data_IF_916786739453
#
_entry.id   IF_916786739453
#
_cell.length_a   1.000
_cell.length_b   1.000
_cell.length_c   1.000
_cell.angle_alpha   90.00
_cell.angle_beta   90.00
_cell.angle_gamma   90.00
#
_symmetry.space_group_name_H-M   'P 1'
#
loop_
_entity.id
_entity.type
_entity.pdbx_description
1 polymer ?
#
# COMPACT_ATOMS: atom_id res chain seq x y z
N UNK A 1 -3.43 41.36 -36.76
CA UNK A 1 -3.72 39.80 -36.72
C UNK A 1 -2.47 39.53 -35.63
N UNK A 2 -2.39 39.75 -34.46
CA UNK A 2 -1.66 39.31 -33.07
C UNK A 2 -2.44 38.33 -32.12
N UNK A 3 -2.06 37.23 -31.33
CA UNK A 3 -2.58 37.19 -30.08
C UNK A 3 -3.05 35.89 -30.40
N UNK A 4 -2.08 34.77 -30.39
CA UNK A 4 -2.76 33.23 -30.18
C UNK A 4 -2.08 32.11 -30.01
N UNK A 5 -0.19 32.96 -29.78
CA UNK A 5 0.41 31.77 -29.64
C UNK A 5 1.57 31.67 -28.53
N UNK A 6 0.77 32.78 -27.75
CA UNK A 6 1.81 32.36 -25.80
C UNK A 6 1.59 31.74 -24.49
N UNK A 7 -0.18 30.98 -25.08
CA UNK A 7 -0.57 30.90 -24.06
C UNK A 7 -0.02 28.80 -23.61
N UNK A 8 1.20 28.46 -24.34
CA UNK A 8 1.39 27.31 -23.84
C UNK A 8 2.90 26.99 -23.74
N UNK A 9 3.80 27.93 -22.96
CA UNK A 9 5.41 28.46 -23.09
C UNK A 9 5.49 28.39 -21.34
N UNK A 10 4.28 28.82 -20.49
CA UNK A 10 4.34 28.90 -19.23
C UNK A 10 4.30 27.76 -18.54
N UNK A 11 3.51 26.38 -18.62
CA UNK A 11 3.09 24.98 -18.47
C UNK A 11 4.44 24.60 -18.26
N UNK A 12 5.56 24.61 -19.23
CA UNK A 12 6.86 24.18 -18.44
C UNK A 12 7.77 24.29 -17.63
N UNK A 13 7.32 25.66 -16.70
CA UNK A 13 8.14 26.16 -15.59
C UNK A 13 8.02 25.56 -14.14
N UNK A 14 7.44 25.14 -14.19
CA UNK A 14 7.26 24.11 -13.38
C UNK A 14 8.53 23.50 -12.34
N UNK A 15 9.03 23.76 -11.02
CA UNK A 15 9.94 23.68 -10.60
C UNK A 15 10.16 22.19 -10.22
N UNK A 16 10.73 21.57 -11.27
CA UNK A 16 10.61 19.74 -11.04
C UNK A 16 12.26 19.22 -10.05
N UNK A 17 12.71 19.57 -9.73
CA UNK A 17 14.35 19.15 -9.34
C UNK A 17 14.44 18.66 -7.89
N UNK A 18 13.31 18.77 -6.62
CA UNK A 18 13.55 18.77 -5.46
C UNK A 18 12.89 16.96 -5.07
N UNK A 19 11.61 16.93 -5.48
CA UNK A 19 11.30 15.75 -4.77
C UNK A 19 11.74 14.43 -5.62
N UNK A 20 12.43 15.05 -7.00
CA UNK A 20 12.47 13.56 -7.31
C UNK A 20 14.13 13.38 -6.98
N UNK A 21 14.74 14.20 -6.10
CA UNK A 21 16.15 13.34 -5.61
C UNK A 21 15.81 12.38 -4.20
N UNK A 22 14.81 12.52 -3.66
CA UNK A 22 14.77 12.01 -2.45
C UNK A 22 13.55 10.58 -2.98
N UNK A 23 12.66 11.06 -4.03
CA UNK A 23 12.44 9.82 -4.12
C UNK A 23 12.78 8.74 -5.07
N UNK A 24 13.93 9.28 -5.68
CA UNK A 24 14.44 8.22 -6.39
C UNK A 24 15.26 6.86 -6.09
N UNK A 25 16.42 7.82 -4.86
CA UNK A 25 16.36 6.11 -4.16
C UNK A 25 15.30 5.50 -3.53
N UNK A 26 14.04 5.75 -3.17
CA UNK A 26 13.34 5.26 -2.31
C UNK A 26 12.72 4.39 -3.30
N UNK A 27 12.27 5.18 -4.65
CA UNK A 27 11.47 4.31 -5.66
C UNK A 27 12.81 2.94 -6.30
N UNK A 28 13.63 3.17 -6.50
CA UNK A 28 14.45 2.16 -6.85
C UNK A 28 15.44 1.15 -5.89
N UNK A 29 15.17 1.35 -4.20
CA UNK A 29 14.99 0.61 -3.49
C UNK A 29 13.45 -0.02 -3.64
N UNK A 30 12.51 0.20 -3.70
CA UNK A 30 11.12 -0.66 -3.69
C UNK A 30 11.19 -1.12 -4.99
N UNK A 31 11.89 -0.62 -6.20
CA UNK A 31 11.55 -1.53 -7.63
C UNK A 31 12.83 -3.27 -6.99
N UNK A 32 14.01 -3.37 -6.16
CA UNK A 32 13.95 -4.68 -5.96
C UNK A 32 13.20 -5.19 -5.12
N UNK A 33 12.54 -6.38 -5.48
CA UNK A 33 11.52 -7.10 -5.03
C UNK A 33 11.70 -7.71 -3.21
N UNK A 34 13.63 -7.89 -3.15
CA UNK A 34 13.87 -9.04 -1.97
C UNK A 34 13.77 -7.59 -0.76
N UNK A 35 13.95 -6.29 -1.43
CA UNK A 35 13.83 -4.93 -0.62
C UNK A 35 12.14 -5.10 0.44
N UNK A 36 11.07 -5.82 -0.56
CA UNK A 36 10.04 -5.64 0.37
C UNK A 36 10.09 -6.61 1.61
N UNK A 37 10.28 -7.34 0.93
CA UNK A 37 10.85 -8.74 2.10
C UNK A 37 11.76 -8.48 3.67
N UNK A 38 12.18 -8.02 2.99
CA UNK A 38 13.52 -7.20 4.24
C UNK A 38 12.86 -6.23 5.10
N UNK A 39 12.39 -5.34 4.32
CA UNK A 39 11.30 -4.01 5.05
C UNK A 39 10.28 -4.77 5.99
N UNK A 40 9.65 -5.60 5.32
CA UNK A 40 8.50 -6.86 5.90
C UNK A 40 9.16 -7.31 7.51
N UNK A 41 10.14 -7.91 7.06
CA UNK A 41 11.24 -8.97 8.11
C UNK A 41 11.58 -7.89 9.18
N UNK A 42 11.98 -6.86 9.22
CA UNK A 42 12.43 -6.03 9.97
C UNK A 42 10.96 -5.05 10.61
N UNK A 43 10.09 -4.60 10.21
CA UNK A 43 8.75 -4.21 10.39
C UNK A 43 8.17 -5.66 11.82
N UNK A 44 8.19 -6.92 10.98
CA UNK A 44 8.13 -7.74 12.22
C UNK A 44 9.46 -8.18 13.32
N UNK A 45 10.29 -7.92 13.09
CA UNK A 45 11.13 -8.12 14.32
C UNK A 45 11.26 -7.31 15.31
N UNK A 46 10.97 -5.76 14.89
CA UNK A 46 10.40 -4.65 15.37
C UNK A 46 8.94 -4.77 16.49
N UNK A 47 8.31 -5.14 15.41
CA UNK A 47 6.58 -5.34 16.35
C UNK A 47 7.30 -6.41 17.79
N UNK A 48 7.84 -7.79 17.12
CA UNK A 48 7.85 -8.27 18.29
C UNK A 48 9.37 -8.12 19.66
N UNK A 49 9.97 -6.76 19.01
CA UNK A 49 11.05 -6.26 20.07
C UNK A 49 10.02 -5.34 21.37
N UNK A 50 9.13 -4.75 20.63
CA UNK A 50 8.47 -4.21 20.96
C UNK A 50 7.29 -4.46 21.87
N UNK A 51 6.61 -5.19 21.75
CA UNK A 51 5.43 -6.38 22.29
C UNK A 51 6.30 -7.23 23.67
N UNK A 52 7.51 -7.45 23.16
CA UNK A 52 8.13 -8.38 24.77
C UNK A 52 8.95 -7.07 25.32
N UNK A 53 8.52 -6.22 25.48
CA UNK A 53 9.55 -5.06 26.27
C UNK A 53 8.87 -4.61 27.31
N UNK A 54 9.61 -3.91 27.70
CA UNK A 54 8.50 -3.13 29.18
C UNK A 54 7.57 -1.96 28.79
N UNK A 55 8.14 -1.47 27.44
CA UNK A 55 6.74 -0.62 27.00
C UNK A 55 5.40 -1.50 25.88
N UNK A 56 5.63 -2.93 26.10
CA UNK A 56 4.68 -3.60 25.82
C UNK A 56 2.87 -3.10 26.06
N UNK A 57 2.74 -2.48 27.28
CA UNK A 57 1.13 -2.02 27.22
C UNK A 57 1.17 -0.84 26.88
N UNK A 58 1.89 -0.20 26.61
CA UNK A 58 1.79 1.43 25.91
C UNK A 58 1.46 1.28 24.57
N UNK A 59 2.64 0.19 23.82
CA UNK A 59 1.82 -0.44 22.40
C UNK A 59 0.88 -0.80 22.38
N UNK A 60 0.76 -1.63 23.28
CA UNK A 60 -0.68 -2.64 23.04
C UNK A 60 -1.90 -1.56 22.84
N UNK A 61 -1.96 -0.67 23.67
CA UNK A 61 -2.98 0.60 23.81
C UNK A 61 -2.74 1.58 23.00
N UNK A 62 -2.11 1.89 21.94
CA UNK A 62 -2.36 2.11 20.89
C UNK A 62 -3.13 1.49 20.02
N UNK A 63 -3.15 0.04 19.87
CA UNK A 63 -3.63 -0.76 18.97
C UNK A 63 -4.83 -0.88 19.23
N UNK A 64 -5.64 -0.71 20.38
CA UNK A 64 -6.68 -0.63 20.91
C UNK A 64 -7.66 0.68 20.83
N UNK A 65 -6.94 1.74 20.75
CA UNK A 65 -7.42 2.72 20.72
C UNK A 65 -9.00 3.11 19.79
N UNK A 66 -9.96 3.68 20.40
CA UNK A 66 -11.22 3.37 19.73
C UNK A 66 -11.18 4.35 18.65
N UNK A 67 -11.15 4.15 17.29
CA UNK A 67 -11.13 5.36 15.90
C UNK A 67 -12.98 4.85 15.52
N UNK A 68 -13.13 5.90 14.99
CA UNK A 68 -14.83 5.83 14.50
C UNK A 68 -15.52 6.64 14.14
N UNK A 69 -16.58 6.82 13.85
CA UNK A 69 -17.69 7.32 13.46
C UNK A 69 -18.76 7.13 14.19
N UNK A 70 -19.35 8.35 15.19
CA UNK A 70 -20.83 7.97 15.98
C UNK A 70 -22.08 8.69 15.00
N UNK A 71 -22.76 8.65 14.50
CA UNK A 71 -23.72 9.55 13.83
C UNK A 71 -25.18 8.99 14.36
N UNK A 72 -25.91 9.68 15.14
CA UNK A 72 -26.60 9.21 15.84
C UNK A 72 -26.73 8.55 16.40
N UNK A 73 -27.86 7.01 16.23
CA UNK A 73 -27.86 5.71 16.97
C UNK A 73 -26.73 4.80 16.23
N UNK A 74 -26.45 5.08 15.55
CA UNK A 74 -25.31 4.72 14.43
C UNK A 74 -23.90 5.03 15.00
N UNK A 75 -23.43 3.97 15.95
CA UNK A 75 -21.83 3.56 16.40
C UNK A 75 -21.17 2.79 15.78
N UNK A 76 -20.21 3.02 14.70
CA UNK A 76 -19.26 2.75 14.08
C UNK A 76 -17.62 3.01 14.87
N UNK A 77 -17.57 2.75 16.07
CA UNK A 77 -16.27 2.01 16.70
C UNK A 77 -15.56 1.27 16.48
N UNK A 78 -14.73 0.96 16.71
CA UNK A 78 -13.20 -0.41 16.28
C UNK A 78 -12.30 0.60 16.45
N UNK A 79 -11.15 -0.74 17.23
CA UNK A 79 -9.58 -0.79 17.66
C UNK A 79 -9.16 0.25 16.52
N UNK A 80 -7.70 0.75 16.55
CA UNK A 80 -7.30 0.91 15.62
C UNK A 80 -6.60 0.14 14.58
N UNK A 81 -6.60 -0.99 14.99
CA UNK A 81 -5.48 -2.55 14.76
C UNK A 81 -6.87 -2.77 13.97
N UNK A 82 -8.13 -2.91 13.96
CA UNK A 82 -8.91 -3.66 13.10
C UNK A 82 -9.13 -2.77 11.47
N UNK A 83 -9.04 -1.08 12.14
CA UNK A 83 -9.21 -0.17 10.69
C UNK A 83 -8.19 -0.18 10.12
N UNK A 84 -6.82 -0.51 10.67
CA UNK A 84 -5.18 -0.66 9.63
C UNK A 84 -5.71 -2.04 8.95
N UNK A 85 -6.23 -3.43 9.73
CA UNK A 85 -6.22 -4.51 8.89
C UNK A 85 -7.12 -4.21 7.81
N UNK A 86 -8.51 -3.80 8.30
CA UNK A 86 -9.24 -4.09 6.93
C UNK A 86 -8.70 -3.27 6.15
N UNK A 87 -8.48 -2.23 6.30
CA UNK A 87 -8.04 -1.32 5.14
C UNK A 87 -6.75 -1.29 4.34
N UNK A 88 -6.01 -1.94 4.84
CA UNK A 88 -4.75 -2.73 4.03
C UNK A 88 -4.83 -3.78 3.73
N UNK A 89 -5.29 -4.84 4.10
CA UNK A 89 -5.82 -6.30 3.75
C UNK A 89 -7.09 -5.50 2.18
N UNK A 90 -7.51 -4.69 2.39
CA UNK A 90 -8.57 -4.32 1.20
C UNK A 90 -7.83 -3.82 0.16
N UNK A 91 -6.73 -3.05 0.28
CA UNK A 91 -5.10 -2.44 -0.53
C UNK A 91 -4.79 -3.83 -0.63
N UNK A 92 -4.28 -4.64 -0.50
CA UNK A 92 -3.61 -5.74 -0.65
C UNK A 92 -4.47 -6.70 -1.62
N UNK A 93 -5.55 -7.30 -1.10
CA UNK A 93 -6.26 -7.57 -1.98
C UNK A 93 -6.77 -7.25 -3.26
N UNK A 94 -6.63 -6.32 -3.10
CA UNK A 94 -7.00 -4.97 -4.83
C UNK A 94 -5.86 -5.85 -5.19
N UNK A 95 -4.74 -5.03 -5.40
CA UNK A 95 -2.98 -5.42 -5.98
C UNK A 95 -3.49 -6.44 -6.52
N UNK A 96 -3.68 -7.67 -5.59
CA UNK A 96 -3.93 -9.42 -5.92
C UNK A 96 -4.63 -9.58 -6.68
N UNK A 97 -5.94 -9.02 -6.66
CA UNK A 97 -6.74 -9.01 -7.60
C UNK A 97 -6.83 -8.84 -8.76
N UNK A 98 -6.02 -6.95 -8.91
CA UNK A 98 -5.44 -6.53 -10.27
C UNK A 98 -4.73 -7.66 -10.92
N UNK A 99 -3.66 -7.97 -10.25
CA UNK A 99 -2.71 -8.74 -10.68
C UNK A 99 -3.02 -10.15 -11.21
N UNK A 100 -4.00 -10.92 -10.60
CA UNK A 100 -4.83 -12.01 -10.83
C UNK A 100 -5.68 -11.85 -12.29
N UNK A 101 -6.61 -10.32 -12.49
CA UNK A 101 -7.55 -10.37 -13.67
C UNK A 101 -6.00 -10.36 -14.86
N UNK A 102 -4.74 -8.94 -14.64
CA UNK A 102 -3.83 -9.18 -15.59
C UNK A 102 -3.76 -10.58 -15.92
N UNK A 103 -3.42 -11.08 -15.10
CA UNK A 103 -2.69 -12.99 -15.24
C UNK A 103 -3.78 -13.86 -16.31
N UNK A 104 -4.99 -13.57 -16.17
CA UNK A 104 -6.89 -14.21 -16.21
C UNK A 104 -6.46 -13.92 -17.72
N UNK A 105 -6.24 -12.30 -17.80
CA UNK A 105 -6.45 -11.82 -19.35
C UNK A 105 -5.45 -11.87 -20.23
N UNK A 106 -4.58 -11.75 -20.17
CA UNK A 106 -2.76 -11.62 -20.83
C UNK A 106 -2.06 -12.65 -20.24
N UNK A 107 -1.88 -13.29 -19.50
CA UNK A 107 -1.41 -14.38 -18.83
C UNK A 107 -1.46 -15.65 -18.84
N UNK A 108 -0.92 -16.78 -18.56
CA UNK A 108 -0.76 -18.30 -18.50
C UNK A 108 -1.74 -19.01 -17.90
N UNK A 109 -2.47 -18.15 -16.80
CA UNK A 109 -3.52 -18.44 -16.40
C UNK A 109 -5.07 -18.20 -17.26
N UNK A 110 -4.92 -17.76 -18.63
CA UNK A 110 -6.26 -17.49 -19.44
C UNK A 110 -6.45 -19.08 -19.98
N UNK A 111 -5.42 -20.27 -20.10
CA UNK A 111 -5.96 -21.39 -20.44
C UNK A 111 -6.20 -21.94 -19.10
N UNK A 112 -7.68 -22.40 -19.06
CA UNK A 112 -8.44 -23.39 -18.09
C UNK A 112 -7.31 -24.90 -17.98
N UNK A 113 -6.77 -25.20 -18.83
CA UNK A 113 -6.30 -26.08 -18.41
C UNK A 113 -4.67 -26.04 -17.58
N UNK A 114 -4.23 -24.89 -17.40
CA UNK A 114 -3.40 -24.39 -17.30
C UNK A 114 -3.22 -23.28 -15.93
N UNK A 115 -4.28 -23.30 -15.71
CA UNK A 115 -5.75 -22.54 -14.29
C UNK A 115 -5.59 -24.22 -13.56
N UNK A 116 -6.23 -25.08 -13.98
CA UNK A 116 -6.59 -26.28 -13.23
C UNK A 116 -4.87 -26.64 -12.70
N UNK A 117 -3.97 -26.60 -12.85
CA UNK A 117 -2.68 -27.02 -12.97
C UNK A 117 -2.22 -26.18 -11.19
N UNK A 118 -1.79 -25.18 -11.83
CA UNK A 118 -1.71 -24.03 -10.33
C UNK A 118 -2.79 -24.29 -9.54
N UNK A 119 -4.09 -24.27 -9.60
CA UNK A 119 -5.45 -24.85 -8.91
C UNK A 119 -4.85 -26.03 -7.74
N UNK A 120 -4.42 -27.33 -8.55
CA UNK A 120 -4.07 -28.19 -7.98
C UNK A 120 -3.32 -29.15 -7.70
N UNK A 121 -1.56 -27.80 -7.79
CA UNK A 121 -0.69 -27.67 -7.31
C UNK A 121 -0.34 -27.36 -5.49
#
# INVERSE_FOLDING_TARGET
MHDERQGNKDLDRLPKESVHRLTEPFARFLRIESAGGAILLACTVAALVLSNSPWSHSFLAVWETPVGLRIGSLELVRGLKEWINDGLMTLFFFVVAAELKRELVLGELRSPRMAALAIAA
#
